data_IF_252165424840
#
_entry.id   IF_252165424840
#
_cell.length_a   1.000
_cell.length_b   1.000
_cell.length_c   1.000
_cell.angle_alpha   90.00
_cell.angle_beta   90.00
_cell.angle_gamma   90.00
#
_symmetry.space_group_name_H-M   'P 1'
#
loop_
_entity.id
_entity.type
_entity.pdbx_description
1 polymer ?
#
# COMPACT_ATOMS: atom_id res chain seq x y z
N UNK A 1 10.83 24.71 -20.98
CA UNK A 1 11.03 23.73 -21.12
C UNK A 1 9.41 23.14 -20.29
N UNK A 2 9.03 21.90 -21.37
CA UNK A 2 7.91 21.36 -21.48
C UNK A 2 7.57 21.11 -20.07
N UNK A 3 6.46 21.72 -19.12
CA UNK A 3 6.02 21.01 -18.21
C UNK A 3 5.05 19.93 -18.57
N UNK A 4 4.29 19.99 -19.70
CA UNK A 4 3.35 19.04 -20.12
C UNK A 4 3.53 17.60 -20.10
N UNK A 5 4.81 17.02 -20.42
CA UNK A 5 4.83 15.65 -19.93
C UNK A 5 5.42 14.99 -18.79
N UNK A 6 4.91 14.83 -17.86
CA UNK A 6 4.66 14.62 -16.77
C UNK A 6 3.91 13.00 -17.18
N UNK A 7 5.39 11.82 -17.35
CA UNK A 7 5.50 10.28 -18.05
C UNK A 7 3.82 9.86 -17.02
N UNK A 8 3.00 9.49 -18.04
CA UNK A 8 1.91 8.46 -17.78
C UNK A 8 1.96 7.37 -16.32
N UNK A 9 3.75 6.84 -16.36
CA UNK A 9 4.00 6.18 -15.30
C UNK A 9 4.01 6.88 -14.01
N UNK A 10 4.57 8.10 -13.99
CA UNK A 10 4.36 8.67 -12.70
C UNK A 10 2.87 9.12 -12.41
N UNK A 11 2.34 9.93 -13.12
CA UNK A 11 0.58 9.64 -12.70
C UNK A 11 0.20 8.14 -12.57
N UNK A 12 0.55 7.22 -12.77
CA UNK A 12 -0.13 5.81 -12.89
C UNK A 12 0.25 5.47 -11.40
N UNK A 13 1.20 5.76 -11.39
CA UNK A 13 1.83 5.40 -9.71
C UNK A 13 1.63 6.58 -8.72
N UNK A 14 1.43 7.43 -8.87
CA UNK A 14 0.92 8.37 -7.70
C UNK A 14 -0.89 8.20 -7.76
N UNK A 15 -1.28 7.92 -8.59
CA UNK A 15 -2.54 7.50 -8.49
C UNK A 15 -3.09 6.27 -7.47
N UNK A 16 -1.93 5.57 -7.65
CA UNK A 16 -1.86 3.95 -6.87
C UNK A 16 -1.98 4.60 -5.65
N UNK A 17 -0.52 4.95 -5.34
CA UNK A 17 -0.13 5.90 -3.88
C UNK A 17 -1.28 6.58 -3.09
N UNK A 18 -1.97 7.25 -3.91
CA UNK A 18 -3.41 8.17 -3.56
C UNK A 18 -4.55 7.25 -3.00
N UNK A 19 -4.60 5.85 -3.25
CA UNK A 19 -5.54 4.98 -2.77
C UNK A 19 -4.82 4.05 -1.98
N UNK A 20 -3.59 3.52 -2.06
CA UNK A 20 -3.09 2.82 -1.08
C UNK A 20 -2.98 2.49 0.13
N UNK A 21 -3.10 3.60 1.08
CA UNK A 21 -2.94 4.04 2.25
C UNK A 21 -5.22 3.97 2.93
N UNK A 22 -5.62 4.97 2.03
CA UNK A 22 -6.95 4.27 1.92
C UNK A 22 -7.50 2.92 2.59
N UNK A 23 -7.11 2.39 0.98
CA UNK A 23 -7.71 1.25 0.88
C UNK A 23 -7.17 -0.14 2.38
N UNK A 24 -5.95 0.22 2.86
CA UNK A 24 -5.44 -0.22 3.59
C UNK A 24 -6.58 0.05 5.07
N UNK A 25 -6.85 1.08 4.95
CA UNK A 25 -7.08 1.32 6.46
C UNK A 25 -8.64 0.93 6.54
N UNK A 26 -9.52 1.40 4.96
CA UNK A 26 -10.72 0.54 4.84
C UNK A 26 -10.74 -0.92 5.14
N UNK A 27 -9.66 -1.70 4.77
CA UNK A 27 -9.68 -2.93 4.90
C UNK A 27 -9.47 -3.43 6.51
N UNK A 28 -8.84 -2.57 6.72
CA UNK A 28 -8.94 -3.05 8.69
C UNK A 28 -10.03 -2.76 9.36
N UNK A 29 -10.99 -2.00 8.91
CA UNK A 29 -11.91 -1.88 9.35
C UNK A 29 -13.02 -3.02 8.75
N UNK A 30 -13.03 -3.32 7.57
CA UNK A 30 -14.18 -4.35 6.82
C UNK A 30 -13.36 -5.57 7.75
N UNK A 31 -12.31 -5.94 8.45
CA UNK A 31 -11.21 -7.12 9.18
C UNK A 31 -11.93 -6.57 10.73
N UNK A 32 -12.27 -5.78 11.04
CA UNK A 32 -12.54 -6.17 12.09
C UNK A 32 -14.05 -6.01 12.16
N UNK A 33 -14.82 -5.90 11.31
CA UNK A 33 -15.99 -6.03 11.40
C UNK A 33 -16.40 -7.79 10.98
N UNK A 34 -15.28 -8.32 9.89
CA UNK A 34 -15.14 -9.78 9.52
C UNK A 34 -14.97 -11.05 11.00
N UNK A 35 -14.01 -9.96 11.81
CA UNK A 35 -13.76 -11.11 12.59
C UNK A 35 -14.29 -11.27 14.12
N UNK A 36 -15.68 -12.31 14.08
CA UNK A 36 -15.76 -12.95 14.56
C UNK A 36 -15.72 -13.29 16.13
N UNK A 37 -14.40 -13.51 16.00
CA UNK A 37 -13.42 -14.17 17.75
C UNK A 37 -13.26 -13.34 18.50
N UNK A 38 -13.90 -13.39 19.84
CA UNK A 38 -12.90 -13.12 20.90
C UNK A 38 -11.61 -13.01 21.18
N UNK A 39 -11.48 -14.09 20.42
CA UNK A 39 -9.69 -14.26 20.33
C UNK A 39 -8.86 -12.97 19.77
N UNK A 40 -9.33 -12.22 18.39
CA UNK A 40 -8.51 -11.42 18.04
C UNK A 40 -9.22 -9.63 17.72
N UNK A 41 -10.23 -9.36 19.13
CA UNK A 41 -10.95 -8.11 18.70
C UNK A 41 -10.02 -6.76 19.64
N UNK A 42 -8.35 -7.29 20.16
CA UNK A 42 -7.56 -6.21 20.66
C UNK A 42 -6.11 -6.27 19.91
N UNK A 43 -5.76 -7.85 19.54
CA UNK A 43 -4.38 -8.28 19.15
C UNK A 43 -3.85 -7.82 18.17
N UNK A 44 -4.52 -7.77 17.26
CA UNK A 44 -4.14 -7.76 15.32
C UNK A 44 -5.11 -6.63 14.72
N UNK A 45 -5.44 -5.56 14.99
CA UNK A 45 -5.97 -4.47 14.54
C UNK A 45 -5.31 -3.74 13.37
N UNK A 46 -4.08 -4.17 13.12
CA UNK A 46 -2.85 -3.87 12.46
C UNK A 46 -2.63 -4.81 11.20
N UNK A 47 -3.18 -6.24 11.11
CA UNK A 47 -2.66 -7.43 9.87
C UNK A 47 -2.78 -6.66 8.62
N UNK A 48 -3.94 -6.23 8.60
CA UNK A 48 -4.14 -5.40 7.15
C UNK A 48 -2.86 -4.54 6.95
N UNK A 49 -2.62 -3.72 7.73
CA UNK A 49 -1.67 -3.06 7.90
C UNK A 49 -0.28 -4.15 7.27
N UNK A 50 0.36 -4.53 7.64
CA UNK A 50 1.40 -5.69 7.47
C UNK A 50 1.32 -5.73 5.52
N UNK A 51 -0.05 -5.60 4.63
CA UNK A 51 0.47 -5.67 3.65
C UNK A 51 1.48 -4.50 2.68
N UNK A 52 1.44 -3.52 3.71
CA UNK A 52 2.42 -2.06 3.19
C UNK A 52 3.73 -2.50 3.01
N UNK A 53 3.92 -3.82 3.94
CA UNK A 53 5.21 -4.37 3.82
C UNK A 53 5.88 -4.75 2.58
N UNK A 54 5.37 -5.06 1.31
CA UNK A 54 5.41 -5.43 0.49
C UNK A 54 6.52 -4.56 -0.26
N UNK A 55 6.24 -3.48 0.01
CA UNK A 55 7.28 -2.11 -0.63
C UNK A 55 8.98 -2.66 0.17
N UNK A 56 9.18 -3.22 1.12
CA UNK A 56 10.20 -3.22 2.22
C UNK A 56 11.17 -3.90 1.52
N UNK A 57 11.34 -5.21 0.62
CA UNK A 57 12.50 -5.01 -0.06
C UNK A 57 13.18 -4.34 -1.21
N UNK A 58 11.58 -3.55 -1.43
CA UNK A 58 12.78 -2.43 -2.50
C UNK A 58 12.84 -0.89 -2.06
N UNK A 59 12.34 -0.78 -0.79
CA UNK A 59 12.85 0.38 0.02
C UNK A 59 14.11 0.18 0.32
N UNK A 60 14.27 -1.19 0.81
CA UNK A 60 15.55 -1.47 1.43
C UNK A 60 17.06 -1.55 0.15
N UNK A 61 16.45 -2.68 -0.72
CA UNK A 61 17.64 -3.31 -1.39
C UNK A 61 17.68 -2.27 -2.81
N UNK A 62 16.64 -2.33 -3.36
CA UNK A 62 15.96 -0.94 -4.44
C UNK A 62 16.46 0.95 -4.26
N UNK A 63 15.38 1.03 -3.44
CA UNK A 63 15.62 2.30 -3.54
C UNK A 63 17.14 2.64 -2.29
N UNK A 64 17.27 2.45 -1.33
CA UNK A 64 18.18 2.84 -0.43
C UNK A 64 19.45 2.54 -0.46
N UNK A 65 19.74 0.61 -1.12
CA UNK A 65 21.32 -0.04 -0.86
C UNK A 65 21.46 0.10 -2.64
N UNK A 66 20.44 0.59 -3.90
CA UNK A 66 20.72 0.98 -5.07
C UNK A 66 21.56 -0.92 -5.62
N UNK A 67 20.91 -2.19 -4.96
CA UNK A 67 21.37 -3.42 -5.27
C UNK A 67 20.68 -3.90 -7.08
N UNK A 68 21.80 -4.50 -7.41
CA UNK A 68 21.17 -5.20 -8.61
C UNK A 68 19.82 -5.50 -8.68
N UNK A 69 19.52 -4.99 -9.78
CA UNK A 69 18.17 -5.42 -10.07
C UNK A 69 17.18 -6.44 -10.20
N UNK A 70 18.14 -7.49 -10.45
CA UNK A 70 17.81 -8.59 -10.43
C UNK A 70 17.97 -9.64 -8.99
N UNK A 71 18.52 -9.17 -8.24
CA UNK A 71 18.47 -8.82 -6.73
C UNK A 71 17.24 -8.63 -5.98
N UNK A 72 17.13 -7.53 -6.30
CA UNK A 72 15.88 -6.68 -5.74
C UNK A 72 14.29 -7.25 -6.43
N UNK A 73 14.40 -7.35 -7.46
CA UNK A 73 12.86 -8.19 -7.73
C UNK A 73 12.85 -9.59 -7.43
N UNK A 74 14.42 -10.70 -7.41
CA UNK A 74 14.17 -12.17 -6.50
C UNK A 74 13.45 -11.81 -5.41
N UNK A 75 14.22 -10.38 -4.59
CA UNK A 75 13.59 -10.40 -3.24
C UNK A 75 12.23 -9.97 -2.82
N UNK A 76 11.49 -9.19 -3.68
CA UNK A 76 10.40 -8.67 -3.91
C UNK A 76 9.37 -9.85 -4.11
N UNK A 77 9.77 -10.90 -5.20
CA UNK A 77 8.83 -11.98 -5.18
C UNK A 77 9.08 -12.70 -3.78
N UNK A 78 10.24 -13.10 -3.83
CA UNK A 78 10.41 -14.10 -2.36
C UNK A 78 9.25 -13.38 -1.37
N UNK A 79 9.46 -11.97 -0.69
CA UNK A 79 8.60 -11.53 0.25
C UNK A 79 6.92 -11.31 -0.19
N UNK A 80 7.08 -11.24 -1.32
CA UNK A 80 5.22 -11.43 -2.13
C UNK A 80 4.79 -13.06 -1.91
N UNK A 81 5.45 -13.64 -1.82
CA UNK A 81 5.04 -15.29 -1.64
C UNK A 81 4.67 -15.53 0.11
N UNK A 82 6.12 -15.16 0.40
CA UNK A 82 5.99 -15.09 2.16
C UNK A 82 4.59 -13.99 2.66
N UNK A 83 4.21 -13.06 2.07
CA UNK A 83 3.23 -12.73 2.75
C UNK A 83 1.66 -13.05 2.14
N UNK A 84 1.79 -13.83 0.69
CA UNK A 84 0.93 -14.29 0.41
C UNK A 84 0.17 -15.48 1.55
N UNK A 85 0.98 -16.39 2.29
CA UNK A 85 1.35 -17.16 2.88
C UNK A 85 0.72 -16.72 4.41
N UNK A 86 1.15 -16.21 4.84
CA UNK A 86 0.86 -15.10 6.27
C UNK A 86 -0.76 -14.87 5.82
N UNK A 87 -1.03 -14.09 4.50
CA UNK A 87 -2.14 -13.71 4.48
C UNK A 87 -3.74 -14.85 4.45
N UNK A 88 -2.76 -16.18 3.84
CA UNK A 88 -3.47 -17.26 3.60
C UNK A 88 -4.02 -17.80 5.06
N UNK A 89 -2.92 -17.78 5.39
CA UNK A 89 -2.97 -18.57 6.94
C UNK A 89 -3.84 -17.13 8.34
N UNK A 90 -3.44 -16.17 8.38
CA UNK A 90 -4.09 -15.61 9.22
C UNK A 90 -5.53 -15.31 8.69
N UNK A 91 -6.03 -14.73 7.36
CA UNK A 91 -6.89 -14.63 7.30
C UNK A 91 -7.84 -15.55 6.33
N UNK A 92 -7.43 -16.13 6.03
CA UNK A 92 -8.87 -17.79 5.19
C UNK A 92 -8.77 -18.45 6.52
N UNK A 93 -7.78 -19.22 7.05
CA UNK A 93 -7.17 -20.24 7.89
C UNK A 93 -8.37 -19.94 9.81
N UNK A 94 -7.32 -18.69 9.81
CA UNK A 94 -7.85 -18.83 11.92
C UNK A 94 -8.80 -17.66 11.80
N UNK A 95 -9.13 -16.64 10.21
CA UNK A 95 -10.04 -15.50 11.14
C UNK A 95 -11.14 -15.96 10.03
N UNK A 96 -11.19 -16.58 9.20
CA UNK A 96 -12.04 -16.64 8.04
C UNK A 96 -13.14 -15.50 7.40
N UNK A 97 -11.93 -14.24 7.48
CA UNK A 97 -12.57 -13.07 6.84
C UNK A 97 -11.75 -12.62 4.95
N UNK A 98 -13.27 -13.39 4.40
CA UNK A 98 -12.52 -13.76 3.32
C UNK A 98 -12.46 -12.30 2.64
N UNK A 99 -13.35 -10.94 2.71
CA UNK A 99 -12.88 -9.74 1.90
C UNK A 99 -11.29 -9.27 2.45
N UNK A 100 -11.60 -9.57 3.61
CA UNK A 100 -10.15 -9.08 3.92
C UNK A 100 -8.74 -9.76 3.03
N UNK A 101 -9.35 -11.32 3.40
CA UNK A 101 -8.01 -12.16 2.86
C UNK A 101 -8.26 -11.34 0.77
N UNK A 102 -9.09 -11.71 0.47
CA UNK A 102 -8.97 -11.09 -1.22
C UNK A 102 -8.14 -9.60 -1.50
N UNK A 103 -9.22 -9.08 -0.26
CA UNK A 103 -8.27 -7.18 -0.58
C UNK A 103 -6.72 -7.12 -0.63
N UNK A 104 -6.40 -8.19 0.92
CA UNK A 104 -4.65 -7.98 1.24
C UNK A 104 -4.26 -8.50 -0.37
N UNK A 105 -4.89 -9.82 -0.58
CA UNK A 105 -4.19 -10.60 -1.74
C UNK A 105 -3.66 -9.38 -2.89
N UNK A 106 -4.95 -8.73 -3.15
CA UNK A 106 -4.73 -7.65 -3.73
C UNK A 106 -3.78 -6.48 -3.92
N UNK A 107 -3.70 -5.81 -2.66
CA UNK A 107 -3.02 -4.80 -1.90
C UNK A 107 -1.52 -5.93 -2.45
N UNK A 108 -0.99 -7.25 -2.24
CA UNK A 108 0.16 -7.60 -2.19
C UNK A 108 0.55 -7.41 -3.74
N UNK A 109 -0.42 -8.43 -4.70
CA UNK A 109 0.00 -8.36 -5.95
C UNK A 109 0.58 -7.12 -6.87
N UNK A 110 -0.50 -5.92 -6.61
CA UNK A 110 -0.52 -4.67 -6.90
C UNK A 110 1.01 -3.99 -6.16
N UNK A 111 1.60 -4.30 -5.05
CA UNK A 111 2.29 -3.87 -4.53
C UNK A 111 3.40 -4.61 -5.21
N UNK A 112 3.66 -6.07 -5.70
CA UNK A 112 4.84 -6.20 -6.19
C UNK A 112 4.84 -5.76 -7.42
N UNK A 113 3.61 -5.83 -8.00
CA UNK A 113 3.31 -5.05 -9.64
C UNK A 113 4.02 -3.76 -9.96
N UNK A 114 3.91 -2.94 -9.03
CA UNK A 114 5.13 -1.00 -8.90
C UNK A 114 6.25 -1.57 -7.98
N UNK A 115 6.92 -2.79 -7.70
CA UNK A 115 8.23 -3.14 -7.02
C UNK A 115 8.65 -3.75 -8.56
N UNK A 116 8.11 -4.08 -9.13
CA UNK A 116 8.64 -4.34 -10.21
C UNK A 116 9.07 -3.08 -11.39
N UNK A 117 7.84 -2.87 -11.55
CA UNK A 117 7.82 -1.82 -12.87
C UNK A 117 9.08 -0.45 -12.07
N UNK A 118 8.95 -0.24 -10.99
CA UNK A 118 10.03 0.66 -10.39
C UNK A 118 11.61 -0.05 -10.48
N UNK A 119 11.94 -0.94 -10.29
CA UNK A 119 13.29 -1.39 -11.42
C UNK A 119 13.43 -1.49 -12.38
N UNK A 120 12.00 -2.00 -13.23
CA UNK A 120 12.86 -1.85 -14.75
C UNK A 120 12.09 -0.32 -15.35
N UNK A 121 12.10 0.75 -14.61
CA UNK A 121 11.58 1.66 -15.12
C UNK A 121 12.47 3.22 -14.26
N UNK A 122 13.24 3.04 -15.17
CA UNK A 122 14.59 3.92 -14.43
C UNK A 122 14.20 5.81 -13.93
N UNK A 123 13.66 5.90 -15.12
CA UNK A 123 12.44 7.34 -14.94
C UNK A 123 11.67 7.70 -13.63
N UNK A 124 10.74 6.35 -13.20
CA UNK A 124 10.31 6.75 -11.95
C UNK A 124 11.08 6.24 -11.07
N UNK A 125 11.78 5.48 -10.99
CA UNK A 125 12.79 5.14 -9.92
C UNK A 125 13.88 6.65 -9.39
N UNK A 126 14.31 7.42 -10.81
CA UNK A 126 14.63 8.69 -10.38
C UNK A 126 13.95 9.68 -10.02
N UNK A 127 12.53 9.66 -10.29
CA UNK A 127 11.48 10.30 -10.27
C UNK A 127 11.03 10.17 -8.60
N UNK A 128 11.20 8.72 -7.68
CA UNK A 128 10.53 9.11 -6.67
C UNK A 128 12.33 9.14 -5.43
N UNK A 129 13.08 9.06 -5.87
CA UNK A 129 14.67 9.59 -5.62
C UNK A 129 14.43 10.63 -5.30
N UNK A 130 13.97 12.16 -6.25
CA UNK A 130 14.15 12.82 -5.38
C UNK A 130 13.23 13.84 -4.53
N UNK A 131 12.49 12.88 -4.02
CA UNK A 131 11.70 13.08 -2.48
C UNK A 131 12.61 12.29 -1.24
N UNK A 132 12.36 12.99 -0.50
CA UNK A 132 12.25 12.69 0.98
C UNK A 132 11.77 10.82 0.96
N UNK A 133 12.28 10.10 1.86
CA UNK A 133 12.04 8.88 2.42
C UNK A 133 10.82 8.20 2.55
N UNK A 134 10.52 9.32 3.25
CA UNK A 134 8.57 9.34 4.20
C UNK A 134 8.06 9.26 2.96
N UNK A 135 8.26 9.97 1.67
CA UNK A 135 7.18 10.25 0.71
C UNK A 135 7.22 9.41 -0.30
N UNK A 136 8.06 8.77 -0.02
CA UNK A 136 8.36 7.84 -1.65
C UNK A 136 7.02 6.45 -1.57
N UNK A 137 5.84 5.97 -0.47
CA UNK A 137 4.72 5.97 -0.87
C UNK A 137 3.49 6.33 -0.40
N UNK A 138 3.75 7.65 -1.12
CA UNK A 138 2.91 8.82 -0.79
C UNK A 138 2.77 9.33 -2.23
N UNK A 139 1.65 10.19 -2.19
CA UNK A 139 1.70 10.75 -3.65
C UNK A 139 2.24 12.05 -3.60
N UNK A 140 2.80 12.43 -4.38
CA UNK A 140 3.87 13.68 -4.74
C UNK A 140 4.16 13.92 -6.03
N UNK A 141 4.13 15.60 -6.38
CA UNK A 141 4.25 15.52 -8.02
C UNK A 141 4.97 16.67 -7.83
N UNK A 142 6.23 16.99 -8.84
CA UNK A 142 6.39 18.24 -9.09
C UNK A 142 5.58 19.39 -9.53
N UNK A 143 4.81 18.77 -10.57
CA UNK A 143 3.43 19.78 -10.59
C UNK A 143 2.58 19.95 -9.02
N UNK A 144 2.58 21.65 -9.08
CA UNK A 144 2.33 22.08 -7.83
C UNK A 144 0.81 22.01 -8.41
N UNK A 145 -0.35 21.65 -9.17
CA UNK A 145 -1.41 21.58 -9.92
C UNK A 145 -1.68 19.99 -9.29
N UNK A 146 -1.01 18.83 -9.76
CA UNK A 146 -1.45 17.28 -9.67
C UNK A 146 -1.08 17.10 -8.24
N UNK A 147 -0.32 17.50 -7.93
CA UNK A 147 0.31 17.43 -5.87
C UNK A 147 -0.96 17.75 -5.01
N UNK A 148 -1.48 18.90 -5.30
CA UNK A 148 -2.65 19.53 -4.76
C UNK A 148 -3.79 18.29 -4.71
N UNK A 149 -3.84 18.11 -6.09
CA UNK A 149 -5.37 17.31 -6.39
C UNK A 149 -4.69 15.75 -5.81
N UNK A 150 -3.78 15.41 -5.62
CA UNK A 150 -3.69 13.86 -5.05
C UNK A 150 -3.53 13.87 -3.91
N UNK A 151 -2.84 14.77 -2.85
CA UNK A 151 -2.88 15.15 -1.58
C UNK A 151 -3.74 15.44 -1.14
N UNK A 152 -4.86 16.16 -1.43
CA UNK A 152 -6.52 16.60 -1.15
C UNK A 152 -7.30 15.40 -1.32
N UNK A 153 -6.94 14.38 -2.38
CA UNK A 153 -7.72 12.87 -2.63
C UNK A 153 -7.37 12.03 -1.48
N UNK A 154 -6.05 11.97 -1.69
CA UNK A 154 -5.41 10.84 -0.42
C UNK A 154 -5.91 11.53 0.47
N UNK A 155 -5.73 12.70 1.50
CA UNK A 155 -6.44 13.38 2.55
C UNK A 155 -7.75 13.12 2.86
N UNK A 156 -8.48 13.63 2.08
CA UNK A 156 -9.89 13.17 2.25
C UNK A 156 -10.22 11.15 2.25
N UNK A 157 -9.04 10.52 1.65
CA UNK A 157 -9.61 9.07 1.63
C UNK A 157 -8.98 8.71 3.07
N UNK A 158 -7.95 9.31 3.37
CA UNK A 158 -7.64 8.46 4.96
C UNK A 158 -8.59 9.09 6.13
N UNK A 159 -9.12 10.69 5.69
CA UNK A 159 -10.14 11.29 6.66
C UNK A 159 -11.56 9.95 6.93
N UNK A 160 -11.82 9.97 5.89
CA UNK A 160 -13.20 9.08 5.69
C UNK A 160 -12.88 7.51 6.12
N UNK A 161 -11.70 6.88 5.59
CA UNK A 161 -11.35 6.26 6.15
C UNK A 161 -10.99 5.48 7.72
N UNK A 162 -10.22 6.68 8.65
CA UNK A 162 -10.25 6.70 9.95
C UNK A 162 -11.68 6.68 10.54
N UNK A 163 -12.84 7.92 9.73
CA UNK A 163 -13.76 8.16 10.45
C UNK A 163 -14.84 6.63 10.73
N UNK A 164 -14.64 5.87 9.19
CA UNK A 164 -15.62 4.44 9.27
C UNK A 164 -14.50 3.33 10.16
N UNK A 165 -13.01 3.70 10.46
CA UNK A 165 -12.66 2.78 11.50
C UNK A 165 -12.82 3.19 13.12
N UNK A 166 -13.25 4.55 13.19
CA UNK A 166 -13.29 5.23 14.79
C UNK A 166 -15.24 4.15 15.21
N UNK A 167 -16.29 5.11 13.92
CA UNK A 167 -17.25 4.39 13.88
C UNK A 167 -17.60 2.74 14.33
N UNK A 168 -16.91 2.01 13.11
CA UNK A 168 -16.50 0.29 14.05
C UNK A 168 -16.22 0.34 15.55
N UNK A 169 -14.85 0.68 16.00
CA UNK A 169 -14.51 0.46 16.90
C UNK A 169 -15.22 1.14 18.20
N UNK A 170 -16.36 2.28 18.27
CA UNK A 170 -17.08 3.08 19.02
C UNK A 170 -18.62 1.95 18.93
N UNK A 171 -18.37 1.04 17.91
CA UNK A 171 -20.17 0.49 18.37
C UNK A 171 -21.20 1.56 17.65
N UNK A 172 -20.83 2.38 16.89
CA UNK A 172 -21.74 3.53 16.31
C UNK A 172 -22.42 2.57 15.45
N UNK A 173 -23.78 2.12 15.32
CA UNK A 173 -24.24 1.31 14.11
C UNK A 173 -24.70 2.55 13.12
N UNK A 174 -24.49 2.52 12.31
CA UNK A 174 -25.14 3.57 11.09
C UNK A 174 -26.63 3.29 10.99
#
# INVERSE_FOLDING_TARGET
>A
MNDDNENVLIIAYNLFCTILIPAVIVLTGIWSLESESDFTHGRTGGLPMGALTVFVPEVIFGLKWKMKRAFTISCCIAWCIFLLKMAHYFFAVVTNAPITYYGTVCIVLFGLMWSIVMELKQELKEYILEFPQEYWLVPCSNSSRYNKVFRFIWLVGVVLGTIFLLMIKWGMSL
#
